data_IF_705596760526
#
_entry.id   IF_705596760526
#
_cell.length_a   1.000
_cell.length_b   1.000
_cell.length_c   1.000
_cell.angle_alpha   90.00
_cell.angle_beta   90.00
_cell.angle_gamma   90.00
#
_symmetry.space_group_name_H-M   'P 1'
#
loop_
_entity.id
_entity.type
_entity.pdbx_description
1 polymer ?
#
# COMPACT_ATOMS: atom_id res chain seq x y z
N UNK A 1 -40.30 -24.57 -12.09
CA UNK A 1 -38.45 -23.97 -12.56
C UNK A 1 -39.04 -22.56 -12.04
N UNK A 2 -38.30 -22.38 -11.00
CA UNK A 2 -37.74 -21.38 -9.75
C UNK A 2 -36.71 -20.01 -10.34
N UNK A 3 -36.61 -19.25 -10.99
CA UNK A 3 -36.12 -18.21 -11.56
C UNK A 3 -34.59 -18.04 -10.77
N UNK A 4 -33.59 -18.62 -11.36
CA UNK A 4 -32.33 -18.43 -10.31
C UNK A 4 -31.68 -16.85 -10.43
N UNK A 5 -32.07 -16.11 -9.62
CA UNK A 5 -32.24 -14.66 -9.14
C UNK A 5 -31.07 -14.47 -7.69
N UNK A 6 -30.44 -15.67 -7.32
CA UNK A 6 -29.57 -15.30 -5.83
C UNK A 6 -28.54 -15.07 -6.02
N UNK A 7 -28.52 -13.73 -5.68
CA UNK A 7 -27.38 -12.32 -5.48
C UNK A 7 -26.09 -12.32 -6.81
N UNK A 8 -27.09 -11.21 -7.43
CA UNK A 8 -25.85 -10.80 -8.04
C UNK A 8 -24.99 -9.73 -7.54
N UNK A 9 -23.69 -9.92 -7.31
CA UNK A 9 -23.12 -8.65 -6.58
C UNK A 9 -23.29 -7.27 -6.75
N UNK A 10 -23.92 -6.43 -6.32
CA UNK A 10 -24.25 -4.99 -6.35
C UNK A 10 -23.05 -4.76 -6.84
N UNK A 11 -23.37 -3.60 -8.16
CA UNK A 11 -22.35 -3.25 -8.85
C UNK A 11 -21.37 -2.38 -8.08
N UNK A 12 -19.86 -2.18 -8.05
CA UNK A 12 -19.20 -1.54 -7.15
C UNK A 12 -19.20 0.27 -7.59
N UNK A 13 -19.32 1.21 -6.84
CA UNK A 13 -19.30 2.43 -7.10
C UNK A 13 -17.60 2.78 -7.21
N UNK A 14 -17.39 3.18 -8.19
CA UNK A 14 -15.69 3.16 -8.75
C UNK A 14 -15.22 4.89 -7.96
N UNK A 15 -15.96 5.72 -7.51
CA UNK A 15 -15.51 6.69 -6.51
C UNK A 15 -15.21 5.93 -5.17
N UNK A 16 -15.82 5.10 -4.84
CA UNK A 16 -15.23 4.43 -3.08
C UNK A 16 -14.16 3.94 -3.19
N UNK A 17 -13.19 3.90 -4.78
CA UNK A 17 -11.65 3.09 -4.16
C UNK A 17 -10.78 4.22 -4.44
N UNK A 18 -9.89 3.59 -4.29
CA UNK A 18 -8.43 4.24 -4.55
C UNK A 18 -7.67 3.82 -5.83
N UNK A 19 -7.56 5.04 -6.79
CA UNK A 19 -7.41 4.43 -8.16
C UNK A 19 -8.69 3.88 -9.03
N UNK A 20 -7.78 3.50 -10.36
CA UNK A 20 -8.92 2.74 -11.16
C UNK A 20 -9.91 1.76 -10.75
N UNK A 21 -11.19 1.44 -10.94
CA UNK A 21 -11.72 -0.02 -10.48
C UNK A 21 -11.53 -1.24 -10.85
N UNK A 22 -10.52 -1.97 -10.95
CA UNK A 22 -10.63 -3.49 -11.31
C UNK A 22 -11.86 -3.74 -10.67
N UNK A 23 -12.77 -4.44 -10.56
CA UNK A 23 -13.97 -4.91 -10.35
C UNK A 23 -13.04 -6.25 -10.03
N UNK A 24 -13.01 -7.48 -10.78
CA UNK A 24 -12.48 -8.55 -10.44
C UNK A 24 -11.15 -8.44 -8.85
N UNK A 25 -10.56 -7.59 -9.12
CA UNK A 25 -9.21 -7.32 -7.83
C UNK A 25 -10.48 -6.87 -6.77
N UNK A 26 -10.77 -6.00 -6.69
CA UNK A 26 -11.82 -5.18 -5.82
C UNK A 26 -12.88 -6.55 -5.39
N UNK A 27 -13.27 -7.40 -5.90
CA UNK A 27 -13.93 -8.35 -5.12
C UNK A 27 -12.96 -9.70 -4.68
N UNK A 28 -12.27 -9.83 -4.64
CA UNK A 28 -11.24 -10.47 -3.91
C UNK A 28 -11.48 -9.89 -2.55
N UNK A 29 -11.04 -11.62 -1.36
CA UNK A 29 -10.51 -11.22 -0.38
C UNK A 29 -9.22 -10.59 -0.02
N UNK A 30 -9.22 -10.01 0.93
CA UNK A 30 -7.73 -8.87 1.48
C UNK A 30 -6.71 -9.89 1.19
N UNK A 31 -6.81 -11.41 1.20
CA UNK A 31 -5.74 -11.97 1.95
C UNK A 31 -5.25 -11.78 0.20
N UNK A 32 -5.76 -12.32 -0.99
CA UNK A 32 -6.02 -12.29 -2.40
C UNK A 32 -5.22 -11.26 -2.68
N UNK A 33 -6.10 -9.82 -2.29
CA UNK A 33 -5.82 -8.79 -2.80
C UNK A 33 -4.15 -8.46 -2.84
N UNK A 34 -3.66 -9.30 -1.21
CA UNK A 34 -2.28 -8.92 -1.48
C UNK A 34 -1.38 -9.79 -1.97
N UNK A 35 -1.98 -11.17 -2.43
CA UNK A 35 -0.77 -11.70 -3.30
C UNK A 35 -1.23 -11.36 -4.24
N UNK A 36 -2.14 -10.94 -5.19
CA UNK A 36 -2.15 -10.26 -6.76
C UNK A 36 -1.37 -8.67 -6.72
N UNK A 37 -1.02 -8.21 -5.36
CA UNK A 37 0.10 -7.26 -5.24
C UNK A 37 1.37 -7.51 -5.00
N UNK A 38 1.44 -8.81 -4.40
CA UNK A 38 3.33 -9.43 -4.93
C UNK A 38 3.29 -9.71 -5.80
N UNK A 39 2.22 -10.72 -6.88
CA UNK A 39 2.61 -10.90 -8.21
C UNK A 39 2.97 -10.01 -8.70
N UNK A 40 2.50 -8.74 -8.94
CA UNK A 40 2.56 -7.09 -9.62
C UNK A 40 4.12 -6.95 -9.14
N UNK A 41 4.53 -6.90 -8.12
CA UNK A 41 5.93 -6.67 -7.64
C UNK A 41 6.90 -7.63 -7.92
N UNK A 42 6.61 -9.52 -8.32
CA UNK A 42 7.42 -10.18 -8.76
C UNK A 42 7.51 -9.93 -10.03
N UNK A 43 6.82 -9.68 -10.75
CA UNK A 43 6.24 -9.37 -12.30
C UNK A 43 7.17 -8.63 -12.56
N UNK A 44 7.27 -6.79 -11.83
CA UNK A 44 8.28 -5.41 -12.01
C UNK A 44 9.61 -5.94 -11.55
N UNK A 45 9.59 -6.28 -10.85
CA UNK A 45 10.52 -6.28 -9.89
C UNK A 45 11.64 -7.53 -9.60
N UNK A 46 11.39 -8.78 -10.04
CA UNK A 46 11.86 -10.24 -9.57
C UNK A 46 11.56 -11.12 -8.69
N UNK A 47 11.53 -12.19 -8.81
CA UNK A 47 10.89 -12.82 -7.63
C UNK A 47 12.13 -12.84 -6.09
N UNK A 48 13.30 -12.63 -6.20
CA UNK A 48 14.16 -12.30 -5.13
C UNK A 48 13.53 -10.80 -4.42
N UNK A 49 13.50 -10.29 -5.10
CA UNK A 49 12.99 -8.54 -4.49
C UNK A 49 11.55 -8.93 -4.05
N UNK A 50 10.68 -9.11 -4.61
CA UNK A 50 9.68 -9.34 -4.33
C UNK A 50 9.21 -10.66 -2.77
N UNK A 51 10.15 -11.72 -2.50
CA UNK A 51 10.34 -12.24 -1.79
C UNK A 51 10.97 -11.52 0.02
N UNK A 52 12.15 -10.40 -0.32
CA UNK A 52 12.60 -9.59 0.53
C UNK A 52 11.63 -8.56 0.73
N UNK A 53 10.48 -8.28 0.12
CA UNK A 53 9.60 -7.34 0.38
C UNK A 53 8.52 -7.85 1.40
N UNK A 54 7.65 -9.21 1.04
CA UNK A 54 7.25 -9.91 1.14
C UNK A 54 7.53 -10.70 2.82
N UNK A 55 8.76 -10.84 2.96
CA UNK A 55 9.46 -11.58 4.38
C UNK A 55 9.10 -9.89 5.63
N UNK A 56 9.35 -9.20 5.03
CA UNK A 56 9.45 -7.87 5.98
C UNK A 56 7.90 -7.33 6.25
N UNK A 57 6.76 -7.54 4.44
CA UNK A 57 5.92 -7.50 5.32
C UNK A 57 5.12 -8.09 6.08
N UNK A 58 5.06 -9.94 6.02
CA UNK A 58 4.73 -10.78 6.70
C UNK A 58 5.31 -11.17 8.00
N UNK A 59 6.42 -10.06 8.73
CA UNK A 59 6.79 -9.66 9.50
C UNK A 59 6.13 -8.82 10.68
N UNK A 60 5.64 -8.11 9.59
CA UNK A 60 4.20 -6.43 10.63
C UNK A 60 3.05 -7.82 11.10
N UNK A 61 2.39 -6.81 12.11
CA UNK A 61 1.03 -7.19 11.99
C UNK A 61 0.45 -6.24 10.93
N UNK A 62 -0.85 -6.85 10.48
CA UNK A 62 -1.12 -6.35 9.16
C UNK A 62 -2.66 -5.95 9.81
N UNK A 63 -3.07 -4.40 9.61
CA UNK A 63 -4.72 -4.08 9.47
C UNK A 63 -5.28 -3.23 8.51
N UNK A 64 -6.17 -3.28 8.33
CA UNK A 64 -7.05 -2.43 7.73
C UNK A 64 -8.04 -1.34 7.46
N UNK A 65 -7.84 -0.81 8.59
CA UNK A 65 -8.42 0.03 8.95
C UNK A 65 -8.08 2.45 9.05
N UNK A 66 -6.93 2.27 8.26
CA UNK A 66 -6.98 3.60 7.92
C UNK A 66 -7.23 3.87 6.70
N UNK A 67 -7.53 5.56 7.00
CA UNK A 67 -8.13 6.47 5.98
C UNK A 67 -7.15 6.77 4.88
N UNK A 68 -5.75 6.73 4.99
CA UNK A 68 -4.51 6.33 4.36
C UNK A 68 -4.91 5.92 3.48
N UNK A 69 -3.70 5.61 2.61
CA UNK A 69 -3.60 4.44 1.55
C UNK A 69 -2.83 4.09 2.40
N UNK A 70 -1.81 3.67 3.21
CA UNK A 70 -1.35 3.03 3.96
C UNK A 70 -0.43 3.77 5.38
N UNK A 71 -0.09 2.63 6.12
CA UNK A 71 0.40 3.51 7.33
C UNK A 71 2.08 2.30 8.07
N UNK A 72 2.54 2.83 8.18
CA UNK A 72 3.46 2.15 9.06
C UNK A 72 3.57 2.43 10.29
N UNK A 73 3.36 1.82 11.51
CA UNK A 73 3.02 1.89 13.14
C UNK A 73 3.66 1.06 13.65
N UNK A 74 3.34 1.49 14.75
CA UNK A 74 4.07 0.50 16.25
C UNK A 74 2.69 0.17 16.73
N UNK A 75 2.04 -0.61 17.56
CA UNK A 75 1.31 -1.17 18.32
C UNK A 75 2.03 -0.83 19.87
N UNK A 76 1.15 -1.05 21.07
CA UNK A 76 1.50 -0.74 22.41
C UNK A 76 2.40 -1.64 22.63
N UNK A 77 3.11 -2.99 22.54
CA UNK A 77 3.82 -3.54 22.55
C UNK A 77 5.09 -3.59 22.13
N UNK A 78 4.96 -2.23 20.79
CA UNK A 78 5.84 -1.93 19.92
C UNK A 78 6.52 -2.87 18.90
N UNK A 79 5.81 -4.08 18.78
CA UNK A 79 5.20 -4.31 17.25
C UNK A 79 4.92 -3.54 16.05
N UNK A 80 5.97 -3.76 15.10
CA UNK A 80 5.49 -3.42 13.88
C UNK A 80 4.06 -3.60 13.10
N UNK A 81 3.47 -2.88 12.31
CA UNK A 81 1.98 -2.54 12.03
C UNK A 81 2.03 -2.36 10.81
N UNK A 82 1.75 -2.93 9.71
CA UNK A 82 1.31 -2.15 8.20
C UNK A 82 0.12 -1.86 8.47
N UNK A 83 -0.57 -0.77 8.56
CA UNK A 83 -2.24 -0.57 8.20
C UNK A 83 -2.04 0.29 6.48
N UNK A 84 -3.55 -0.35 5.84
CA UNK A 84 -3.28 -0.64 4.83
C UNK A 84 -4.86 -0.22 4.37
N UNK A 85 -5.30 0.70 3.25
CA UNK A 85 -6.50 1.40 3.20
C UNK A 85 -7.23 -0.36 2.36
N UNK A 86 -8.84 -0.35 3.08
CA UNK A 86 -9.55 -1.93 2.01
C UNK A 86 -9.97 -1.35 0.81
N UNK A 87 -9.72 -0.03 0.74
CA UNK A 87 -11.09 0.18 -0.74
C UNK A 87 -9.71 0.68 -2.07
N UNK A 88 -8.85 -0.32 -2.55
CA UNK A 88 -7.70 -0.06 -3.16
C UNK A 88 -8.58 -0.79 -4.48
N UNK A 89 -8.52 0.00 -5.56
CA UNK A 89 -9.68 -0.21 -7.16
C UNK A 89 -8.62 -1.73 -7.29
N UNK A 90 -7.47 -1.58 -7.32
CA UNK A 90 -6.65 -2.30 -8.25
C UNK A 90 -5.09 -2.89 -7.71
N UNK A 91 -4.67 -3.81 -7.88
CA UNK A 91 -3.73 -4.21 -7.82
C UNK A 91 -1.89 -3.66 -7.62
N UNK A 92 -2.20 -2.72 -8.61
CA UNK A 92 -0.99 -2.21 -9.18
C UNK A 92 -1.15 -0.75 -7.87
N UNK A 93 -2.24 -0.47 -7.45
CA UNK A 93 -1.92 1.16 -6.33
C UNK A 93 -1.92 0.14 -4.94
N UNK A 94 -2.38 -1.22 -4.69
CA UNK A 94 -1.72 -2.48 -3.53
C UNK A 94 -0.48 -2.20 -3.24
N UNK A 95 0.02 -2.71 -4.72
CA UNK A 95 1.16 -3.06 -4.89
C UNK A 95 2.51 -2.08 -4.31
N UNK A 96 2.07 -0.71 -4.99
CA UNK A 96 2.56 0.77 -4.76
C UNK A 96 2.46 0.92 -3.20
N UNK A 97 1.75 0.78 -2.66
CA UNK A 97 1.55 1.52 -1.27
C UNK A 97 2.28 0.00 -0.34
N UNK A 98 2.02 -1.17 -0.64
CA UNK A 98 2.90 -2.12 0.32
C UNK A 98 4.66 -1.91 -0.11
N UNK A 99 4.88 -0.95 -1.28
CA UNK A 99 5.99 -0.64 -1.62
C UNK A 99 6.91 0.02 -0.94
N UNK A 100 5.49 1.34 -0.24
CA UNK A 100 6.07 2.22 -0.03
C UNK A 100 6.15 2.28 2.19
N UNK A 101 5.40 1.27 2.52
CA UNK A 101 5.22 0.87 3.78
C UNK A 101 6.46 0.25 4.16
N UNK A 102 6.72 -0.52 3.45
CA UNK A 102 8.07 -1.86 3.52
C UNK A 102 8.65 -0.45 3.72
N UNK A 103 8.61 0.37 2.91
CA UNK A 103 9.88 1.23 2.82
C UNK A 103 10.29 1.94 4.30
N UNK A 104 8.95 2.67 4.64
CA UNK A 104 9.38 2.67 6.17
C UNK A 104 10.00 1.88 7.21
N UNK A 105 9.20 0.61 6.97
CA UNK A 105 10.10 -0.14 8.15
C UNK A 105 11.47 -0.46 7.66
N UNK A 106 12.03 -0.74 6.37
CA UNK A 106 13.52 -0.56 6.11
C UNK A 106 14.16 0.34 6.72
N UNK A 107 13.77 1.35 6.69
CA UNK A 107 14.09 2.69 7.21
C UNK A 107 14.72 2.85 8.41
N UNK A 108 13.04 2.45 9.26
CA UNK A 108 13.26 2.65 10.50
C UNK A 108 14.83 1.46 10.85
N UNK A 109 14.48 -0.16 10.34
CA UNK A 109 15.61 -0.91 10.29
C UNK A 109 17.06 -0.23 10.28
N UNK A 110 17.24 0.26 9.33
CA UNK A 110 18.65 0.68 8.70
C UNK A 110 19.19 1.90 9.65
N UNK A 111 18.21 2.74 10.24
CA UNK A 111 19.18 3.78 11.31
C UNK A 111 18.67 3.04 12.77
N UNK A 112 18.32 2.12 13.03
CA UNK A 112 18.61 1.62 14.49
C UNK A 112 17.88 2.17 15.39
N UNK A 113 17.07 2.95 14.45
CA UNK A 113 16.11 3.86 15.38
C UNK A 113 15.18 2.46 16.90
N UNK A 114 15.05 4.04 18.00
CA UNK A 114 13.98 3.34 18.88
C UNK A 114 12.79 3.36 18.62
N UNK A 115 11.94 3.04 19.19
CA UNK A 115 10.49 3.49 18.39
C UNK A 115 10.21 4.84 19.29
N UNK A 116 10.20 5.58 20.43
CA UNK A 116 10.45 6.61 20.51
C UNK A 116 11.35 7.53 19.85
N UNK A 117 12.53 7.31 19.20
CA UNK A 117 13.22 8.10 18.10
C UNK A 117 12.25 8.19 16.60
N UNK A 118 12.01 6.79 16.66
CA UNK A 118 10.90 7.27 15.13
C UNK A 118 9.81 8.02 15.15
N UNK A 119 9.24 8.22 16.13
CA UNK A 119 7.66 8.94 16.28
C UNK A 119 8.05 10.47 16.49
N UNK A 120 9.28 10.69 16.99
CA UNK A 120 10.16 11.94 17.13
C UNK A 120 10.34 12.56 15.89
N UNK A 121 10.83 11.68 14.90
CA UNK A 121 11.22 12.02 13.53
C UNK A 121 9.83 13.27 12.57
N UNK A 122 10.51 14.54 12.50
CA UNK A 122 9.44 14.98 11.50
C UNK A 122 9.23 14.25 10.29
N UNK A 123 7.54 14.12 10.18
CA UNK A 123 6.97 13.18 8.92
C UNK A 123 7.14 13.60 7.81
N UNK A 124 7.67 15.08 7.18
CA UNK A 124 8.81 14.75 6.36
C UNK A 124 9.80 14.42 6.50
N UNK A 125 10.68 14.33 7.31
CA UNK A 125 11.89 13.23 7.04
C UNK A 125 11.65 12.06 6.74
N UNK A 126 9.97 11.56 7.20
CA UNK A 126 10.11 9.79 7.24
C UNK A 126 9.61 9.78 5.75
N UNK A 127 8.50 10.78 5.28
CA UNK A 127 8.49 10.22 3.77
C UNK A 127 9.08 10.65 2.99
N UNK A 128 9.75 11.39 2.77
CA UNK A 128 10.55 12.03 1.62
C UNK A 128 12.04 10.94 1.33
N UNK A 129 11.92 10.25 2.22
CA UNK A 129 12.94 9.14 2.03
C UNK A 129 11.97 7.77 1.73
N UNK A 130 10.72 7.56 1.88
CA UNK A 130 10.23 6.16 1.02
C UNK A 130 9.42 7.24 -0.25
N UNK A 131 9.30 8.41 -0.31
CA UNK A 131 8.31 8.94 -1.61
C UNK A 131 9.39 8.71 -2.78
N UNK A 132 10.64 9.07 -2.67
CA UNK A 132 11.50 9.47 -3.83
C UNK A 132 11.98 8.47 -4.94
N UNK A 133 11.46 7.33 -4.20
CA UNK A 133 11.31 5.99 -5.45
C UNK A 133 10.61 5.33 -5.41
N UNK A 134 9.01 5.85 -5.08
CA UNK A 134 7.55 5.59 -4.81
C UNK A 134 6.89 5.82 -6.69
N UNK A 135 7.29 6.96 -6.78
CA UNK A 135 7.03 7.26 -8.12
C UNK A 135 7.35 6.55 -9.17
N UNK A 136 8.65 6.04 -9.27
CA UNK A 136 9.30 5.58 -9.90
C UNK A 136 8.88 4.00 -10.00
N UNK A 137 8.74 3.42 -9.16
CA UNK A 137 8.07 1.59 -8.71
C UNK A 137 6.93 2.09 -9.13
N UNK A 138 6.01 3.06 -8.79
CA UNK A 138 4.61 2.75 -9.67
C UNK A 138 4.66 3.13 -10.95
N UNK A 139 5.60 3.97 -11.84
CA UNK A 139 5.58 3.51 -13.20
C UNK A 139 6.43 1.49 -13.37
N UNK A 140 7.23 1.67 -12.99
CA UNK A 140 7.63 0.34 -13.28
C UNK A 140 6.50 -0.88 -12.89
N UNK A 141 5.35 -0.60 -12.01
CA UNK A 141 4.15 -1.85 -11.68
C UNK A 141 3.21 -1.66 -13.00
N UNK A 142 3.27 0.00 -13.92
CA UNK A 142 2.32 0.20 -14.59
C UNK A 142 1.51 1.02 -14.27
N UNK A 143 1.33 1.73 -13.19
CA UNK A 143 0.43 3.03 -13.03
C UNK A 143 -0.01 3.79 -13.84
N UNK A 144 -1.23 4.74 -14.31
CA UNK A 144 -1.30 5.42 -14.93
C UNK A 144 -0.47 6.98 -14.60
N UNK A 145 -1.05 7.65 -15.63
CA UNK A 145 -0.20 8.99 -15.44
C UNK A 145 -1.60 9.56 -14.28
N UNK A 146 -2.69 9.66 -14.22
CA UNK A 146 -3.64 9.81 -13.27
C UNK A 146 -3.63 9.34 -12.05
N UNK A 147 -3.22 7.90 -11.69
CA UNK A 147 -2.85 6.64 -10.68
C UNK A 147 -1.56 7.58 -9.98
N UNK A 148 -0.51 7.49 -10.89
CA UNK A 148 0.62 8.32 -9.83
C UNK A 148 0.64 9.91 -9.33
N UNK A 149 -0.38 10.72 -10.45
CA UNK A 149 -1.01 11.87 -8.91
C UNK A 149 -1.58 11.49 -7.91
N UNK A 150 -2.35 10.34 -7.46
CA UNK A 150 -2.71 10.58 -6.49
C UNK A 150 -1.35 9.93 -5.38
N UNK A 151 -0.24 9.41 -5.47
CA UNK A 151 0.98 9.37 -5.06
C UNK A 151 1.64 10.69 -4.87
N UNK A 152 1.86 11.29 -5.88
CA UNK A 152 2.24 12.82 -5.81
C UNK A 152 1.75 14.05 -5.14
N UNK A 153 0.02 13.93 -4.78
CA UNK A 153 -1.00 14.55 -4.36
C UNK A 153 -0.22 14.06 -2.70
N UNK A 154 -0.52 13.21 -2.62
CA UNK A 154 -0.29 12.96 -1.30
C UNK A 154 1.30 13.16 -0.71
N UNK A 155 2.25 12.98 -1.43
CA UNK A 155 3.67 13.62 -1.43
C UNK A 155 3.63 15.19 -0.96
N UNK A 156 2.92 15.94 -1.67
CA UNK A 156 3.24 17.39 -2.22
C UNK A 156 2.50 17.71 -0.68
N UNK A 157 1.35 16.76 -0.02
CA UNK A 157 0.73 17.37 1.45
C UNK A 157 1.43 17.39 2.28
N UNK A 158 2.52 16.12 2.40
CA UNK A 158 3.39 15.96 3.69
C UNK A 158 4.85 16.67 3.39
N UNK A 159 4.93 17.45 2.04
CA UNK A 159 5.92 18.49 1.69
C UNK A 159 5.75 19.76 2.37
N UNK A 160 4.29 20.10 2.80
CA UNK A 160 3.82 21.35 2.52
C UNK A 160 3.98 22.60 1.26
N UNK A 161 3.99 21.48 0.12
CA UNK A 161 3.77 21.89 -1.30
C UNK A 161 2.16 22.28 -1.64
N UNK A 162 1.54 21.97 -0.60
CA UNK A 162 0.25 22.25 -1.08
C UNK A 162 -0.29 23.88 -0.40
#
# INVERSE_FOLDING_TARGET
MGDGSWYAKKPLNAEDFIGKLDENFANLSTTKQIDAAFNRIESAFGKKYADEVKKLFDSTSRSFNTSHMGEFRFDMKGNPIIDLNKKFGNSNILANTILHEVRHYRQFNKLNLSIREWHGLPEEFVERYATGTNIWQGKKLGLTTEELKIFENYYKYYRGLE
#
